data_IF_671506657115
#
_entry.id   IF_671506657115
#
_cell.length_a   1.000
_cell.length_b   1.000
_cell.length_c   1.000
_cell.angle_alpha   90.00
_cell.angle_beta   90.00
_cell.angle_gamma   90.00
#
_symmetry.space_group_name_H-M   'P 1'
#
loop_
_entity.id
_entity.type
_entity.pdbx_description
1 polymer ?
#
# COMPACT_ATOMS: atom_id res chain seq x y z
N UNK A 1 -2.44 3.53 4.12
CA UNK A 1 -2.43 4.02 5.43
C UNK A 1 -3.44 5.29 6.01
N UNK A 2 -2.85 6.12 5.46
CA UNK A 2 -4.06 7.35 5.49
C UNK A 2 -5.93 6.55 5.45
N UNK A 3 -5.91 6.01 4.36
CA UNK A 3 -7.55 5.47 4.18
C UNK A 3 -7.73 4.73 5.02
N UNK A 4 -6.88 3.67 5.39
CA UNK A 4 -7.15 2.99 6.52
C UNK A 4 -7.35 2.73 7.73
N UNK A 5 -6.75 4.05 8.42
CA UNK A 5 -7.15 4.64 9.45
C UNK A 5 -8.32 5.56 9.12
N UNK A 6 -9.24 6.35 8.52
CA UNK A 6 -9.99 7.07 7.96
C UNK A 6 -11.12 5.71 7.56
N UNK A 7 -11.43 4.27 7.35
CA UNK A 7 -11.75 3.52 7.36
C UNK A 7 -12.07 2.68 8.69
N UNK A 8 -11.34 2.71 9.52
CA UNK A 8 -11.59 2.15 11.00
C UNK A 8 -11.68 3.12 11.99
N UNK A 9 -11.65 4.20 11.30
CA UNK A 9 -11.66 5.05 12.91
C UNK A 9 -10.84 5.07 13.88
N UNK A 10 -10.18 4.56 13.74
CA UNK A 10 -8.95 4.06 14.76
C UNK A 10 -7.97 5.55 15.03
N UNK A 11 -8.29 5.76 16.68
CA UNK A 11 -6.91 7.21 17.00
C UNK A 11 -5.93 7.48 16.57
N UNK A 12 -5.66 8.62 16.00
CA UNK A 12 -4.41 8.88 15.64
C UNK A 12 -4.00 10.07 15.75
N UNK A 13 -2.89 10.41 15.75
CA UNK A 13 -2.08 12.07 15.73
C UNK A 13 -1.17 11.91 14.34
N UNK A 14 -1.38 12.66 13.63
CA UNK A 14 -0.81 13.02 12.45
C UNK A 14 0.57 13.89 12.75
N UNK A 15 1.86 13.39 12.48
CA UNK A 15 3.00 14.12 12.62
C UNK A 15 3.57 14.24 11.06
N UNK A 16 3.24 15.58 10.45
CA UNK A 16 3.94 15.81 9.37
C UNK A 16 5.88 15.79 9.31
N UNK A 17 6.06 15.28 8.47
CA UNK A 17 7.53 15.22 8.23
C UNK A 17 7.86 16.16 6.69
N UNK A 18 8.57 16.88 6.79
CA UNK A 18 8.89 17.86 5.57
C UNK A 18 9.86 17.13 4.37
N UNK A 19 9.30 16.28 3.42
CA UNK A 19 9.85 15.72 2.59
C UNK A 19 11.23 16.79 1.47
N UNK A 20 10.47 18.20 1.32
CA UNK A 20 11.51 18.56 0.38
C UNK A 20 12.49 19.00 1.61
N UNK A 21 12.61 19.50 2.89
CA UNK A 21 14.04 19.67 3.93
C UNK A 21 14.50 17.87 4.15
N UNK A 22 14.35 17.46 3.27
CA UNK A 22 14.65 15.90 3.73
C UNK A 22 14.32 15.36 4.89
N UNK A 23 13.30 15.55 5.94
CA UNK A 23 13.25 15.80 7.01
C UNK A 23 13.44 13.87 7.74
N UNK A 24 12.71 12.94 6.83
CA UNK A 24 12.77 11.65 6.71
C UNK A 24 13.94 11.20 6.61
N UNK A 25 14.84 11.92 6.38
CA UNK A 25 16.36 11.23 6.60
C UNK A 25 17.10 12.00 7.96
N UNK A 26 16.97 12.32 8.84
CA UNK A 26 17.31 13.32 10.48
C UNK A 26 17.64 11.77 11.14
N UNK A 27 18.58 12.00 11.99
CA UNK A 27 18.85 10.59 12.52
C UNK A 27 17.67 9.99 13.41
N UNK A 28 16.69 10.98 14.37
CA UNK A 28 15.78 11.11 14.67
C UNK A 28 14.64 9.79 14.30
N UNK A 29 14.23 10.31 12.56
CA UNK A 29 13.13 9.56 11.86
C UNK A 29 14.07 8.15 11.06
N UNK A 30 15.29 8.65 11.08
CA UNK A 30 16.29 7.12 10.61
C UNK A 30 16.14 5.95 11.72
N UNK A 31 16.19 6.39 13.29
CA UNK A 31 15.98 5.58 14.26
C UNK A 31 14.66 4.45 14.34
N UNK A 32 13.74 5.46 13.74
CA UNK A 32 11.74 5.01 13.43
C UNK A 32 12.01 3.92 12.59
N UNK A 33 12.44 4.71 11.06
CA UNK A 33 12.34 4.04 9.67
C UNK A 33 14.01 3.73 9.33
N UNK A 34 14.74 2.48 9.22
CA UNK A 34 16.04 2.60 8.70
C UNK A 34 16.43 2.76 7.35
N UNK A 35 15.07 3.14 6.45
CA UNK A 35 15.37 2.97 5.07
C UNK A 35 15.15 4.96 4.57
N UNK A 36 14.78 5.17 6.18
CA UNK A 36 14.50 7.10 5.65
C UNK A 36 13.42 6.83 4.41
N UNK A 37 12.33 6.73 4.55
CA UNK A 37 11.13 6.69 3.94
C UNK A 37 10.22 7.19 5.05
N UNK A 38 8.91 7.49 4.46
CA UNK A 38 7.62 8.21 5.68
C UNK A 38 6.68 7.25 5.38
N UNK A 39 5.51 7.28 6.49
CA UNK A 39 5.08 6.57 7.15
C UNK A 39 5.32 5.61 8.03
N UNK A 40 5.59 5.77 9.31
CA UNK A 40 6.14 5.41 10.71
C UNK A 40 4.40 5.26 11.35
N UNK A 41 4.53 4.32 11.97
CA UNK A 41 3.49 4.33 13.43
C UNK A 41 3.95 3.38 14.22
N UNK A 42 3.70 4.14 15.39
CA UNK A 42 4.45 3.69 16.94
C UNK A 42 3.39 3.29 18.35
N UNK A 43 3.22 1.28 17.39
CA UNK A 43 2.22 0.53 18.22
C UNK A 43 3.22 0.43 19.79
N UNK A 44 2.14 0.84 20.90
CA UNK A 44 3.40 -0.07 22.01
C UNK A 44 4.53 0.07 22.18
N UNK A 45 5.10 1.44 21.66
CA UNK A 45 6.37 2.11 21.81
C UNK A 45 7.35 1.12 20.88
N UNK A 46 7.08 0.30 19.74
CA UNK A 46 7.75 0.14 18.93
C UNK A 46 7.50 0.50 17.53
N UNK A 47 8.77 0.78 16.83
CA UNK A 47 8.39 1.36 15.12
C UNK A 47 7.77 0.42 14.51
N UNK A 48 6.46 0.60 13.50
CA UNK A 48 6.48 -0.15 12.47
C UNK A 48 6.17 0.71 11.23
N UNK A 49 6.83 0.17 10.50
CA UNK A 49 6.88 0.69 8.91
C UNK A 49 6.66 -0.26 8.11
N UNK A 50 6.38 -0.06 6.61
CA UNK A 50 6.12 -0.44 5.00
C UNK A 50 4.18 -0.18 5.49
N UNK A 51 3.97 0.10 4.21
CA UNK A 51 1.97 0.69 4.05
C UNK A 51 1.36 -0.19 4.74
N UNK A 52 1.87 -1.41 3.70
CA UNK A 52 0.95 -2.82 4.03
C UNK A 52 0.99 -3.57 4.87
N UNK A 53 2.30 -3.37 5.96
CA UNK A 53 2.30 -3.92 7.44
C UNK A 53 1.45 -3.58 8.40
N UNK A 54 1.41 -1.73 8.56
CA UNK A 54 0.57 -0.79 9.07
C UNK A 54 -0.85 -0.70 9.25
N UNK A 55 -1.18 -0.54 7.77
CA UNK A 55 -2.17 -0.91 7.02
C UNK A 55 -3.21 -2.50 7.74
N UNK A 56 -2.11 -3.58 7.64
CA UNK A 56 -3.07 -4.93 8.62
C UNK A 56 -3.05 -4.96 9.78
N UNK A 57 -1.66 -3.87 10.82
CA UNK A 57 -2.22 -3.82 11.97
C UNK A 57 -3.32 -2.92 12.07
N UNK A 58 -3.44 -1.32 11.66
CA UNK A 58 -4.38 -0.67 11.99
C UNK A 58 -5.94 -1.83 11.65
N UNK A 59 -6.33 -2.48 10.90
CA UNK A 59 -7.48 -3.47 10.72
C UNK A 59 -7.20 -4.55 11.75
N UNK A 60 -6.40 -4.93 11.79
CA UNK A 60 -6.14 -6.23 13.33
C UNK A 60 -6.75 -5.17 14.78
N UNK A 61 -5.93 -4.28 14.89
CA UNK A 61 -6.31 -3.52 16.46
C UNK A 61 -7.87 -3.10 16.54
N UNK A 62 -8.03 -2.59 15.10
CA UNK A 62 -9.92 -2.72 15.57
C UNK A 62 -10.74 -3.54 15.70
N UNK A 63 -10.50 -4.98 15.43
CA UNK A 63 -11.50 -6.21 15.49
C UNK A 63 -10.94 -7.19 16.60
N UNK A 64 -11.25 -6.60 18.05
CA UNK A 64 -10.95 -7.16 18.82
C UNK A 64 -12.49 -8.30 19.01
N UNK A 65 -12.54 -9.24 18.95
CA UNK A 65 -13.30 -10.32 19.09
C UNK A 65 -14.65 -10.94 17.66
N UNK A 66 -14.20 -10.29 16.47
CA UNK A 66 -15.24 -10.19 15.03
C UNK A 66 -15.09 -11.23 15.08
N UNK A 67 -13.97 -12.19 15.22
CA UNK A 67 -13.76 -13.36 14.55
C UNK A 67 -14.53 -14.56 15.46
N UNK A 68 -15.39 -15.81 14.25
CA UNK A 68 -16.05 -16.15 15.32
C UNK A 68 -15.30 -17.63 15.44
N UNK A 69 -14.29 -18.09 14.85
CA UNK A 69 -13.18 -18.96 14.63
C UNK A 69 -11.86 -18.71 14.47
N UNK A 70 -10.78 -19.08 15.16
CA UNK A 70 -9.36 -19.70 14.08
C UNK A 70 -9.22 -19.82 12.94
N UNK A 71 -9.86 -20.59 12.48
CA UNK A 71 -9.87 -20.68 11.18
C UNK A 71 -10.51 -19.52 9.94
N UNK A 72 -11.04 -18.64 10.33
CA UNK A 72 -11.63 -17.57 10.37
C UNK A 72 -10.73 -16.64 10.37
N UNK A 73 -9.79 -15.95 10.95
CA UNK A 73 -8.78 -15.37 11.62
C UNK A 73 -7.82 -15.76 10.38
N UNK A 74 -7.47 -17.23 9.92
CA UNK A 74 -6.29 -17.28 9.34
C UNK A 74 -7.18 -17.21 7.90
N UNK A 75 -8.34 -17.35 7.51
CA UNK A 75 -8.69 -16.82 5.90
C UNK A 75 -8.37 -15.38 5.80
N UNK A 76 -8.85 -14.82 6.67
CA UNK A 76 -8.85 -13.11 6.79
C UNK A 76 -7.23 -12.70 6.79
N UNK A 77 -5.93 -13.60 7.39
CA UNK A 77 -4.39 -13.25 7.59
C UNK A 77 -4.29 -13.73 5.60
N UNK A 78 -4.28 -14.85 5.20
CA UNK A 78 -4.06 -15.49 4.15
C UNK A 78 -4.79 -14.79 3.08
N UNK A 79 -6.31 -14.17 2.75
CA UNK A 79 -6.83 -13.50 2.30
C UNK A 79 -5.73 -11.51 1.93
N UNK A 80 -5.67 -11.33 2.96
CA UNK A 80 -4.76 -9.94 3.03
C UNK A 80 -3.52 -10.29 2.30
N UNK A 81 -2.89 -10.79 3.02
CA UNK A 81 -1.50 -11.28 2.54
C UNK A 81 -0.80 -11.35 1.10
N UNK A 82 -2.19 -12.55 0.55
CA UNK A 82 -2.00 -12.79 -0.79
C UNK A 82 -2.37 -11.71 -1.52
N UNK A 83 -3.74 -10.84 -1.41
CA UNK A 83 -3.42 -9.74 -1.99
C UNK A 83 -2.65 -8.24 -2.25
N UNK A 84 -1.89 -8.51 -0.94
CA UNK A 84 -1.24 -7.29 -0.18
C UNK A 84 0.43 -7.74 -1.19
N UNK A 85 0.47 -9.54 -1.23
CA UNK A 85 1.67 -9.82 -2.45
C UNK A 85 1.84 -9.48 -3.62
N UNK A 86 0.70 -9.49 -4.09
CA UNK A 86 0.06 -9.56 -5.60
C UNK A 86 0.06 -8.01 -5.87
N UNK A 87 0.05 -7.25 -5.44
CA UNK A 87 -0.41 -5.60 -5.67
C UNK A 87 1.08 -5.29 -5.25
N UNK A 88 2.13 -5.42 -4.31
CA UNK A 88 3.62 -5.44 -4.24
C UNK A 88 4.38 -5.85 -4.99
N UNK A 89 4.10 -6.69 -5.86
CA UNK A 89 5.38 -7.62 -6.26
C UNK A 89 4.42 -7.28 -7.78
N UNK A 90 3.20 -7.26 -8.42
CA UNK A 90 2.79 -7.13 -9.94
C UNK A 90 1.90 -5.52 -9.67
N UNK A 91 1.40 -4.63 -9.21
CA UNK A 91 0.94 -4.02 -9.71
C UNK A 91 1.22 -2.76 -9.41
N UNK A 92 1.75 -2.77 -8.10
CA UNK A 92 2.41 -1.38 -7.42
C UNK A 92 3.27 -0.84 -8.51
N UNK A 93 4.49 -2.14 -8.92
CA UNK A 93 5.71 -1.78 -9.38
C UNK A 93 5.72 -0.69 -10.79
N UNK A 94 4.57 -1.71 -11.40
CA UNK A 94 3.77 -0.79 -12.58
C UNK A 94 3.26 -0.25 -13.10
N UNK A 95 2.52 0.70 -11.58
CA UNK A 95 2.26 1.87 -11.38
C UNK A 95 3.17 2.75 -11.42
N UNK A 96 3.93 2.24 -10.58
CA UNK A 96 5.14 3.49 -10.03
C UNK A 96 6.13 3.72 -11.10
N UNK A 97 5.93 2.78 -12.03
CA UNK A 97 6.66 2.68 -13.84
C UNK A 97 5.86 3.57 -14.61
N UNK A 98 4.37 3.53 -14.92
CA UNK A 98 4.05 4.62 -15.37
C UNK A 98 3.98 5.56 -14.99
N UNK A 99 3.41 5.66 -13.86
CA UNK A 99 4.01 7.60 -13.50
C UNK A 99 4.76 8.15 -13.69
N UNK A 100 6.31 7.50 -13.13
CA UNK A 100 7.69 7.86 -13.33
C UNK A 100 7.68 8.55 -14.58
N UNK A 101 7.38 7.55 -15.89
CA UNK A 101 7.69 7.91 -17.14
C UNK A 101 6.90 8.62 -17.76
N UNK A 102 5.59 8.74 -17.12
CA UNK A 102 4.33 9.78 -17.47
C UNK A 102 4.45 11.00 -17.17
N UNK A 103 4.75 11.25 -15.47
CA UNK A 103 5.11 12.72 -15.33
C UNK A 103 6.07 12.93 -15.60
N UNK A 104 7.10 12.36 -16.14
CA UNK A 104 8.57 13.09 -16.60
C UNK A 104 9.53 13.33 -15.00
N UNK A 105 9.14 12.88 -13.64
CA UNK A 105 9.89 12.89 -12.97
C UNK A 105 9.81 11.23 -12.16
N UNK A 106 10.77 10.85 -11.64
CA UNK A 106 10.53 9.86 -10.01
C UNK A 106 11.58 10.42 -9.13
N UNK A 107 11.03 10.41 -7.98
CA UNK A 107 11.61 10.65 -6.79
C UNK A 107 11.84 11.95 -6.33
N UNK A 108 11.03 13.27 -6.85
CA UNK A 108 11.39 14.63 -6.98
C UNK A 108 12.32 14.85 -7.80
N UNK A 109 13.20 13.59 -9.20
CA UNK A 109 14.02 14.13 -9.98
C UNK A 109 12.96 14.16 -11.34
N UNK A 110 13.71 15.03 -12.63
CA UNK A 110 13.17 15.28 -13.58
C UNK A 110 13.83 13.58 -14.66
N UNK A 111 12.98 12.94 -14.82
CA UNK A 111 13.52 11.63 -15.92
C UNK A 111 12.93 12.14 -17.26
N UNK A 112 13.49 12.58 -18.27
CA UNK A 112 13.84 13.09 -19.52
C UNK A 112 12.23 11.41 -19.95
N UNK A 113 11.40 11.90 -20.74
CA UNK A 113 10.24 11.75 -21.30
C UNK A 113 10.94 10.80 -22.62
N UNK A 114 10.76 9.12 -22.69
CA UNK A 114 11.40 8.31 -22.88
C UNK A 114 9.89 7.77 -23.56
N UNK A 115 9.41 8.30 -24.88
CA UNK A 115 8.19 7.38 -25.35
C UNK A 115 8.32 5.96 -25.56
N UNK A 116 9.22 5.32 -25.77
CA UNK A 116 9.57 3.97 -26.07
C UNK A 116 9.40 3.41 -24.64
N UNK A 117 9.78 3.93 -23.69
CA UNK A 117 9.84 3.51 -22.12
C UNK A 117 8.29 3.50 -21.65
N UNK A 118 7.63 4.93 -21.62
CA UNK A 118 6.15 5.26 -21.83
C UNK A 118 5.20 4.04 -22.33
N UNK A 119 5.47 3.66 -23.29
CA UNK A 119 5.12 2.85 -24.30
C UNK A 119 4.92 1.54 -23.70
N UNK A 120 5.99 0.65 -23.31
CA UNK A 120 5.97 -0.45 -22.48
C UNK A 120 5.40 -0.11 -21.02
N UNK A 121 5.87 0.78 -20.50
CA UNK A 121 5.04 1.04 -19.02
C UNK A 121 3.50 0.48 -19.32
N UNK A 122 3.17 1.01 -20.47
CA UNK A 122 1.73 1.46 -20.44
C UNK A 122 0.71 0.07 -20.62
N UNK A 123 1.63 -0.92 -21.66
CA UNK A 123 1.45 -2.29 -21.98
C UNK A 123 1.60 -3.00 -21.12
N UNK A 124 2.27 -3.19 -19.99
CA UNK A 124 2.71 -3.76 -18.10
C UNK A 124 1.12 -3.43 -17.80
N UNK A 125 1.02 -2.03 -17.45
CA UNK A 125 0.02 -1.63 -16.60
C UNK A 125 -1.42 -2.32 -16.72
N UNK A 126 -1.28 -1.96 -18.49
CA UNK A 126 -2.65 -2.54 -19.27
C UNK A 126 -2.89 -4.00 -19.02
N UNK A 127 -1.80 -4.67 -19.29
CA UNK A 127 -2.04 -6.24 -18.45
C UNK A 127 -2.14 -6.88 -17.61
N UNK A 128 -2.37 -6.04 -16.44
CA UNK A 128 -2.57 -5.89 -15.23
C UNK A 128 -4.34 -5.96 -14.57
N UNK A 129 -4.39 -4.54 -15.75
CA UNK A 129 -5.74 -4.55 -15.40
C UNK A 129 -6.37 -5.11 -16.24
N UNK A 130 -6.18 -6.06 -17.38
CA UNK A 130 -6.89 -6.99 -18.02
C UNK A 130 -7.17 -7.57 -17.11
N UNK A 131 -6.48 -8.80 -16.53
CA UNK A 131 -6.53 -9.29 -15.66
C UNK A 131 -7.73 -9.19 -14.13
N UNK A 132 -7.33 -7.77 -13.40
CA UNK A 132 -8.13 -7.24 -12.61
C UNK A 132 -9.63 -6.80 -12.91
N UNK A 133 -9.87 -6.77 -14.60
CA UNK A 133 -11.22 -6.83 -14.90
C UNK A 133 -12.02 -8.26 -14.97
N UNK A 134 -11.27 -9.48 -15.35
CA UNK A 134 -11.52 -10.24 -15.30
C UNK A 134 -12.16 -11.05 -13.91
N UNK A 135 -11.31 -10.55 -12.72
CA UNK A 135 -11.42 -10.78 -11.38
C UNK A 135 -12.86 -9.81 -10.79
N UNK A 136 -12.97 -8.29 -11.27
CA UNK A 136 -14.14 -7.87 -11.32
C UNK A 136 -15.42 -8.30 -11.95
N UNK A 137 -15.12 -8.76 -13.28
CA UNK A 137 -16.08 -9.83 -13.82
C UNK A 137 -17.07 -10.58 -13.15
N UNK A 138 -16.02 -11.57 -11.93
CA UNK A 138 -16.44 -12.68 -11.22
C UNK A 138 -16.98 -12.21 -9.97
N UNK A 139 -16.08 -11.01 -9.48
CA UNK A 139 -16.05 -10.91 -7.84
C UNK A 139 -16.44 -8.96 -7.92
N UNK A 140 -17.60 -8.71 -6.66
CA UNK A 140 -17.92 -7.27 -6.72
C UNK A 140 -16.33 -6.61 -6.71
N UNK A 141 -14.92 -7.29 -5.51
CA UNK A 141 -14.45 -6.69 -4.76
C UNK A 141 -12.98 -7.45 -5.37
N UNK A 142 -11.79 -7.19 -5.44
CA UNK A 142 -10.87 -8.15 -5.49
C UNK A 142 -10.18 -9.23 -4.52
N UNK A 143 -10.94 -9.33 -3.79
CA UNK A 143 -10.98 -10.31 -2.97
C UNK A 143 -12.62 -11.46 -2.52
N UNK A 144 -13.51 -10.94 -3.12
CA UNK A 144 -14.59 -11.53 -3.40
C UNK A 144 -16.00 -10.32 -3.47
N UNK A 145 -17.21 -10.80 -2.49
CA UNK A 145 -18.36 -9.83 -2.59
C UNK A 145 -18.39 -8.68 -1.55
N UNK A 146 -16.96 -8.82 -0.70
CA UNK A 146 -16.85 -7.64 0.03
C UNK A 146 -15.76 -7.03 0.26
N UNK A 147 -15.87 -5.47 0.50
CA UNK A 147 -14.53 -4.93 0.15
C UNK A 147 -14.11 -5.26 1.50
N UNK A 148 -12.40 -5.31 1.30
CA UNK A 148 -11.23 -5.59 2.19
C UNK A 148 -10.20 -5.08 1.97
N UNK A 149 -9.26 -5.27 2.45
CA UNK A 149 -7.59 -4.41 2.34
C UNK A 149 -7.31 -4.78 1.33
N UNK A 150 -7.52 -5.91 0.89
CA UNK A 150 -7.39 -5.68 -0.79
C UNK A 150 -7.40 -4.88 -1.89
N UNK A 151 -8.94 -4.15 -1.40
CA UNK A 151 -9.50 -3.33 -2.48
C UNK A 151 -8.81 -1.89 -1.99
N UNK A 152 -8.12 -1.55 -0.85
CA UNK A 152 -7.85 -0.16 -0.13
C UNK A 152 -5.95 -0.56 -0.21
N UNK A 153 -5.48 -1.21 -0.83
CA UNK A 153 -4.18 -1.13 -0.81
C UNK A 153 -3.92 -1.36 -2.11
N UNK A 154 -4.43 -0.87 -3.47
CA UNK A 154 -4.50 -1.16 -4.74
C UNK A 154 -5.07 0.06 -5.25
#
# INVERSE_FOLDING_TARGET
VAQALAETQVPYEFVRVDMGADEHKMPELLAMHPFGQVSVVMPDGFALYENRAICRYITEVRRPGQYASPAQIVRERITFEHAAAVEAVGFHPAVLKYCGRHSGKCNHRSLPLDQVSLDIAVAELSAKLDVYEVILETYKFLAGDEFTLADLCH
#
